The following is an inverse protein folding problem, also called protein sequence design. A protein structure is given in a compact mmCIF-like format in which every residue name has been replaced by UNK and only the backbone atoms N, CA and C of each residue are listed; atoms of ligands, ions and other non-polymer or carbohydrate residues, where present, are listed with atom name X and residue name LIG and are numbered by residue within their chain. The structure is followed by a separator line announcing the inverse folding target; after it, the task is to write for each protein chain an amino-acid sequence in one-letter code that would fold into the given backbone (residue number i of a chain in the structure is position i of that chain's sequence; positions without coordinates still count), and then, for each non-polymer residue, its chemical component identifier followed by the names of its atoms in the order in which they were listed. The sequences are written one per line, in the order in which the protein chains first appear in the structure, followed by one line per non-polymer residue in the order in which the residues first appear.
data_IF_181878635383
#
_entry.id   IF_181878635383
#
_cell.length_a   1.000
_cell.length_b   1.000
_cell.length_c   1.000
_cell.angle_alpha   90.00
_cell.angle_beta   90.00
_cell.angle_gamma   90.00
#
_symmetry.space_group_name_H-M   'P 1'
#
loop_
_entity.id
_entity.type
_entity.pdbx_description
1 polymer ?
#
# COMPACT_ATOMS: atom_id res chain seq x y z
N UNK A 1 -1.67 3.50 21.69
CA UNK A 1 -2.38 2.36 21.08
C UNK A 1 -3.18 3.06 20.03
N UNK A 2 -2.44 2.30 18.80
CA UNK A 2 -3.49 2.54 17.78
C UNK A 2 -4.80 2.16 17.93
N UNK A 3 -5.99 2.79 17.77
CA UNK A 3 -7.01 2.44 18.20
C UNK A 3 -7.94 1.16 16.88
N UNK A 4 -6.74 1.21 15.90
CA UNK A 4 -7.18 0.78 14.75
C UNK A 4 -6.06 -0.10 13.88
N UNK A 5 -6.18 -1.65 14.54
CA UNK A 5 -5.32 -2.07 13.87
C UNK A 5 -5.62 -2.85 12.31
N UNK A 6 -4.09 -3.18 11.49
CA UNK A 6 -5.07 -3.10 9.88
C UNK A 6 -5.03 -2.11 9.17
N UNK A 7 -5.07 -0.97 10.11
CA UNK A 7 -5.53 0.48 9.08
C UNK A 7 -4.40 1.08 8.24
N UNK A 8 -3.02 0.54 8.04
CA UNK A 8 -2.13 0.59 7.67
C UNK A 8 -1.77 -0.39 6.21
N UNK A 9 -2.28 -1.32 6.49
CA UNK A 9 -2.06 -2.70 5.72
C UNK A 9 -3.02 -2.51 5.18
N UNK A 10 -3.80 -2.41 5.39
CA UNK A 10 -5.59 -1.68 4.70
C UNK A 10 -5.19 -0.91 3.18
N UNK A 11 -4.76 0.46 3.68
CA UNK A 11 -4.32 1.55 2.81
C UNK A 11 -3.16 1.16 2.08
N UNK A 12 -2.28 0.20 2.22
CA UNK A 12 -0.94 -0.27 1.06
C UNK A 12 -1.59 -1.51 0.35
N UNK A 13 -2.90 -2.42 0.99
CA UNK A 13 -3.10 -3.00 0.17
C UNK A 13 -3.74 -2.57 -1.06
N UNK A 14 -3.21 -2.90 -2.17
CA UNK A 14 -3.58 -2.48 -3.80
C UNK A 14 -5.32 -3.69 -4.12
N UNK A 15 -5.17 -4.62 -3.44
CA UNK A 15 -6.62 -5.52 -3.80
C UNK A 15 -7.73 -4.95 -3.28
N UNK A 16 -7.45 -3.76 -2.56
CA UNK A 16 -9.04 -3.03 -2.31
C UNK A 16 -9.12 -1.69 -2.79
N UNK A 17 -10.08 -1.92 -3.36
CA UNK A 17 -10.78 -0.36 -3.70
C UNK A 17 -10.60 -0.41 -5.32
N UNK A 18 -11.14 -1.70 -6.33
CA UNK A 18 -10.23 -1.72 -7.16
C UNK A 18 -10.66 -0.46 -8.30
N UNK A 19 -11.52 0.19 -8.08
CA UNK A 19 -12.42 1.46 -8.82
C UNK A 19 -11.04 2.61 -8.89
N UNK A 20 -11.25 2.95 -9.84
CA UNK A 20 -10.35 4.92 -10.39
C UNK A 20 -10.39 5.48 -8.47
N UNK A 21 -12.10 6.04 -8.55
CA UNK A 21 -11.72 6.90 -7.47
C UNK A 21 -11.33 6.36 -6.22
N UNK A 22 -11.27 4.94 -6.11
CA UNK A 22 -10.78 4.73 -4.79
C UNK A 22 -9.37 4.63 -4.72
N UNK A 23 -8.95 4.33 -5.74
CA UNK A 23 -7.36 4.32 -6.39
C UNK A 23 -6.94 5.68 -6.02
N UNK A 24 -7.19 6.51 -6.41
CA UNK A 24 -6.89 7.88 -6.63
C UNK A 24 -7.02 8.71 -4.96
N UNK A 25 -8.54 8.42 -4.13
CA UNK A 25 -8.55 8.52 -2.73
C UNK A 25 -7.40 8.27 -1.82
N UNK A 26 -7.15 6.59 -1.90
CA UNK A 26 -6.18 6.30 -1.38
C UNK A 26 -4.61 6.84 -1.22
N UNK A 27 -4.16 7.10 -2.99
CA UNK A 27 -3.12 7.93 -2.90
C UNK A 27 -3.14 8.77 -2.52
N UNK A 28 -4.07 9.75 -2.66
CA UNK A 28 -3.98 11.42 -1.70
C UNK A 28 -4.10 10.80 -0.09
N UNK A 29 -4.44 10.04 0.41
CA UNK A 29 -4.22 9.54 1.80
C UNK A 29 -3.09 9.16 2.49
N UNK A 30 -2.43 8.84 1.47
CA UNK A 30 -1.09 8.11 1.90
C UNK A 30 -0.35 9.29 1.73
N UNK A 31 -0.21 9.48 0.13
CA UNK A 31 0.28 11.50 0.08
C UNK A 31 0.66 12.10 1.23
N UNK A 32 -0.48 12.10 2.14
CA UNK A 32 -0.70 13.47 2.93
C UNK A 32 -0.56 12.65 4.21
N UNK A 33 -0.12 11.63 4.31
CA UNK A 33 0.57 10.45 5.62
C UNK A 33 1.99 10.85 5.67
N UNK A 34 2.61 10.50 4.02
CA UNK A 34 3.90 10.65 3.80
C UNK A 34 4.50 11.92 4.25
N UNK A 35 3.79 13.03 3.81
CA UNK A 35 4.32 14.66 3.78
C UNK A 35 4.10 15.07 5.32
N UNK A 36 3.33 14.39 6.19
CA UNK A 36 3.43 14.49 7.33
C UNK A 36 4.56 13.97 8.84
N UNK A 37 5.01 14.83 9.65
CA UNK A 37 6.58 14.75 10.14
C UNK A 37 5.88 13.45 11.37
N UNK A 38 4.38 13.67 11.82
CA UNK A 38 4.50 12.85 12.83
C UNK A 38 4.37 11.50 12.71
N UNK A 39 3.67 10.96 11.08
CA UNK A 39 3.80 9.62 11.04
C UNK A 39 4.89 8.31 11.15
N UNK A 40 6.07 8.88 11.00
CA UNK A 40 6.82 7.79 11.98
C UNK A 40 6.76 7.52 12.75
N UNK A 41 6.37 8.70 13.83
CA UNK A 41 6.18 8.37 15.56
C UNK A 41 5.08 8.05 15.76
N UNK A 42 3.45 7.97 15.12
CA UNK A 42 2.63 7.49 15.86
C UNK A 42 2.48 6.23 14.78
N UNK A 43 2.74 5.63 13.88
CA UNK A 43 2.55 4.22 13.05
C UNK A 43 3.91 3.59 13.24
N UNK A 44 4.96 3.85 13.26
CA UNK A 44 6.15 3.57 13.44
C UNK A 44 6.86 3.42 12.29
N UNK A 45 8.30 3.29 12.21
CA UNK A 45 9.08 2.75 10.87
C UNK A 45 8.99 2.48 10.13
N UNK A 46 8.16 0.69 10.28
CA UNK A 46 7.73 -0.07 9.26
C UNK A 46 6.82 0.08 8.49
N UNK A 47 5.51 0.78 9.21
CA UNK A 47 4.48 1.19 8.32
C UNK A 47 4.66 2.56 7.29
N UNK A 48 6.07 3.56 8.06
CA UNK A 48 6.29 4.59 7.19
C UNK A 48 6.80 4.38 5.67
N UNK A 49 7.67 2.96 5.93
CA UNK A 49 8.24 2.70 4.84
C UNK A 49 7.70 2.12 3.90
N UNK A 50 6.44 1.15 3.97
CA UNK A 50 5.34 0.87 3.43
C UNK A 50 4.84 2.05 2.89
N UNK A 51 4.19 2.49 3.54
CA UNK A 51 3.62 4.22 2.69
C UNK A 51 4.61 4.71 1.91
N UNK A 52 5.80 5.07 1.97
CA UNK A 52 6.84 5.65 1.09
C UNK A 52 7.07 4.75 -0.40
N UNK A 53 6.79 3.45 0.02
CA UNK A 53 6.96 2.43 -1.36
C UNK A 53 6.09 2.27 -2.06
N UNK A 54 4.46 2.66 -1.44
CA UNK A 54 3.33 3.08 -2.32
C UNK A 54 3.40 4.35 -2.74
N UNK A 55 3.77 5.46 -2.23
CA UNK A 55 3.96 6.80 -2.91
C UNK A 55 4.64 6.39 -3.95
N UNK A 56 5.64 6.11 -4.19
CA UNK A 56 6.74 6.13 -4.98
C UNK A 56 6.33 4.91 -6.20
N UNK A 57 5.61 4.13 -6.54
CA UNK A 57 4.94 2.94 -7.32
C UNK A 57 3.90 3.33 -7.62
N UNK A 58 3.17 4.93 -7.24
CA UNK A 58 1.78 5.00 -7.52
C UNK A 58 0.37 4.40 -7.26
N UNK A 59 -0.35 4.57 -7.78
CA UNK A 59 -2.07 4.63 -7.53
C UNK A 59 -2.54 3.71 -8.38
N UNK A 60 -1.43 3.23 -9.66
CA UNK A 60 -1.70 2.71 -10.91
C UNK A 60 -0.70 1.41 -10.66
N UNK A 61 -0.02 1.23 -10.17
CA UNK A 61 0.89 0.14 -9.97
C UNK A 61 0.40 -1.36 -9.35
N UNK A 62 0.41 -2.27 -10.77
CA UNK A 62 0.37 -3.58 -10.21
C UNK A 62 1.64 -4.39 -10.00
N UNK A 63 1.69 -5.31 -9.04
CA UNK A 63 2.46 -6.89 -9.20
C UNK A 63 2.62 -7.45 -9.78
N UNK A 64 3.11 -7.57 -11.06
CA UNK A 64 4.22 -8.51 -11.88
C UNK A 64 3.70 -9.60 -11.12
N UNK A 65 2.67 -10.54 -11.38
CA UNK A 65 3.10 -12.32 -10.37
C UNK A 65 3.11 -13.06 -11.65
N UNK A 66 4.44 -13.21 -12.25
CA UNK A 66 4.79 -14.11 -13.13
C UNK A 66 4.58 -15.99 -12.70
N UNK A 67 3.51 -16.39 -13.09
CA UNK A 67 3.19 -17.67 -12.59
C UNK A 67 3.43 -18.42 -13.68
N UNK A 68 4.60 -18.80 -13.12
CA UNK A 68 5.25 -19.94 -14.15
C UNK A 68 4.56 -21.46 -13.53
N UNK A 69 4.07 -21.88 -14.41
CA UNK A 69 3.10 -23.16 -14.40
C UNK A 69 4.36 -24.41 -14.59
N UNK A 70 5.25 -24.81 -13.85
CA UNK A 70 5.81 -26.05 -14.23
C UNK A 70 5.15 -27.38 -14.98
N UNK A 71 4.72 -27.47 -15.78
CA UNK A 71 4.85 -29.08 -16.19
C UNK A 71 5.45 -30.17 -15.97
N UNK A 72 4.90 -30.47 -15.24
CA UNK A 72 5.93 -32.15 -14.71
C UNK A 72 5.34 -32.88 -16.05
N UNK A 73 6.67 -33.24 -16.77
CA UNK A 73 6.38 -34.66 -16.92
C UNK A 73 6.17 -35.85 -16.85
N UNK A 74 5.36 -36.12 -17.89
CA UNK A 74 4.50 -37.88 -17.94
C UNK A 74 5.75 -38.51 -17.91
#
# INVERSE_FOLDING_TARGET
MVATPGFVEFIVDRSTGPNKESKDAKFELVKALVNSTSTAEIFGNQHYLSLRAYMREGPYYITAVSTVTVEGAD
#
